data_IF_538157094232
#
_entry.id   IF_538157094232
#
_cell.length_a   1.000
_cell.length_b   1.000
_cell.length_c   1.000
_cell.angle_alpha   90.00
_cell.angle_beta   90.00
_cell.angle_gamma   90.00
#
_symmetry.space_group_name_H-M   'P 1'
#
loop_
_entity.id
_entity.type
_entity.pdbx_description
1 polymer ?
#
# COMPACT_ATOMS: atom_id res chain seq x y z
N UNK A 1 -37.78 21.82 10.08
CA UNK A 1 -38.46 21.98 9.11
C UNK A 1 -39.74 21.10 8.36
N UNK A 2 -39.07 19.85 9.12
CA UNK A 2 -40.12 19.13 8.72
C UNK A 2 -41.63 18.80 9.20
N UNK A 3 -42.82 18.85 8.22
CA UNK A 3 -44.26 18.69 8.68
C UNK A 3 -44.72 20.32 9.21
N UNK A 4 -43.89 21.43 8.78
CA UNK A 4 -44.55 22.14 8.70
C UNK A 4 -44.83 23.07 7.02
N UNK A 5 -45.97 23.46 7.00
CA UNK A 5 -46.66 24.91 6.03
C UNK A 5 -45.88 25.86 5.26
N UNK A 6 -45.22 25.70 4.21
CA UNK A 6 -44.48 26.83 3.55
C UNK A 6 -45.67 27.92 3.26
N UNK A 7 -45.22 29.06 4.52
CA UNK A 7 -46.18 30.73 4.03
C UNK A 7 -46.08 31.43 3.01
N UNK A 8 -45.02 31.02 2.22
CA UNK A 8 -44.65 31.77 0.88
C UNK A 8 -44.18 30.93 -0.16
N UNK A 9 -44.90 31.54 -1.25
CA UNK A 9 -44.13 30.34 -2.44
C UNK A 9 -42.36 30.88 -2.66
N UNK A 10 -41.90 29.37 -2.97
CA UNK A 10 -40.12 29.33 -2.71
C UNK A 10 -39.65 27.87 -4.03
N UNK A 11 -39.10 28.56 -4.90
CA UNK A 11 -38.80 27.78 -6.32
C UNK A 11 -39.98 27.15 -6.94
N UNK A 12 -40.23 25.98 -6.54
CA UNK A 12 -40.93 25.14 -7.18
C UNK A 12 -41.72 24.24 -6.29
N UNK A 13 -41.72 25.13 -4.70
CA UNK A 13 -42.74 24.78 -4.18
C UNK A 13 -44.15 26.01 -3.27
N UNK A 14 -45.15 25.62 -3.93
CA UNK A 14 -46.33 26.51 -3.39
C UNK A 14 -46.66 26.35 -2.35
N UNK A 15 -47.33 27.73 -2.45
CA UNK A 15 -47.56 28.24 -0.73
C UNK A 15 -48.82 27.01 -0.39
N UNK A 16 -48.35 26.86 1.24
CA UNK A 16 -49.32 26.41 2.10
C UNK A 16 -48.91 24.22 1.44
N UNK A 17 -47.71 24.16 0.93
CA UNK A 17 -47.40 22.73 0.94
C UNK A 17 -46.20 22.19 2.11
N UNK A 18 -46.69 21.26 2.63
CA UNK A 18 -46.35 20.20 3.58
C UNK A 18 -44.56 20.32 3.36
N UNK A 19 -43.48 20.62 4.07
CA UNK A 19 -42.13 19.97 3.75
C UNK A 19 -42.23 18.59 4.55
N UNK A 20 -42.05 17.89 3.16
CA UNK A 20 -41.83 16.19 3.96
C UNK A 20 -39.92 16.47 4.00
N UNK A 21 -39.37 15.34 4.21
CA UNK A 21 -37.80 15.05 4.61
C UNK A 21 -36.84 15.24 2.86
N UNK A 22 -37.98 14.64 2.08
CA UNK A 22 -37.39 14.22 0.90
C UNK A 22 -37.11 15.77 -0.17
N UNK A 23 -38.05 16.17 0.46
CA UNK A 23 -37.75 17.78 -0.13
C UNK A 23 -36.99 19.18 0.38
N UNK A 24 -37.08 18.03 1.75
CA UNK A 24 -36.02 19.55 2.34
C UNK A 24 -34.24 18.98 1.87
N UNK A 25 -34.14 17.32 1.79
CA UNK A 25 -32.60 16.82 1.23
C UNK A 25 -32.39 17.18 -0.18
N UNK A 26 -34.00 17.72 -0.89
CA UNK A 26 -33.25 18.49 -2.42
C UNK A 26 -33.26 19.73 -2.37
N UNK A 27 -32.94 20.48 -1.38
CA UNK A 27 -32.46 22.06 -1.37
C UNK A 27 -31.00 22.05 -1.02
N UNK A 28 -30.73 23.00 -1.46
CA UNK A 28 -29.56 23.65 -0.87
C UNK A 28 -29.35 24.13 0.68
N UNK A 29 -28.79 24.09 1.03
CA UNK A 29 -28.20 24.59 2.76
C UNK A 29 -28.67 25.73 2.54
N UNK A 30 -28.19 26.61 1.66
CA UNK A 30 -28.46 28.22 1.50
C UNK A 30 -30.16 28.81 0.81
N UNK A 31 -30.29 27.78 0.86
CA UNK A 31 -31.94 28.07 -0.03
C UNK A 31 -33.16 27.38 1.78
N UNK A 32 -32.75 26.51 2.03
CA UNK A 32 -33.32 25.81 3.64
C UNK A 32 -33.28 27.26 4.42
N UNK A 33 -32.44 28.22 4.06
CA UNK A 33 -32.38 29.72 5.51
C UNK A 33 -33.42 30.58 4.85
N UNK A 34 -33.85 30.53 3.63
CA UNK A 34 -34.21 31.78 3.05
C UNK A 34 -36.11 31.08 2.78
N UNK A 35 -36.43 29.76 3.38
CA UNK A 35 -38.09 29.52 3.49
C UNK A 35 -38.68 30.03 5.02
N UNK A 36 -40.17 30.44 4.74
CA UNK A 36 -40.78 31.11 5.68
C UNK A 36 -41.69 30.02 6.19
N UNK A 37 -41.89 29.89 7.54
CA UNK A 37 -42.67 29.05 7.78
C UNK A 37 -43.41 29.61 8.83
N UNK A 38 -45.15 29.11 8.96
CA UNK A 38 -46.22 29.68 10.05
C UNK A 38 -45.56 29.52 11.49
N UNK A 39 -44.85 29.03 11.69
CA UNK A 39 -44.66 28.33 13.11
C UNK A 39 -43.10 29.55 13.79
N UNK A 40 -43.44 30.74 13.97
CA UNK A 40 -42.74 31.31 14.87
C UNK A 40 -41.42 31.21 15.76
N UNK A 41 -41.55 29.63 16.88
CA UNK A 41 -40.51 29.28 17.13
C UNK A 41 -39.55 28.82 16.38
N UNK A 42 -39.88 28.27 15.48
CA UNK A 42 -39.17 27.74 14.16
C UNK A 42 -38.26 28.70 13.27
N UNK A 43 -38.94 29.64 13.54
CA UNK A 43 -38.12 30.97 12.75
C UNK A 43 -37.44 31.76 13.13
N UNK A 44 -37.38 32.03 14.45
CA UNK A 44 -36.45 32.24 15.55
C UNK A 44 -35.20 31.10 15.72
N UNK A 45 -35.63 29.88 15.84
CA UNK A 45 -34.58 28.09 15.61
C UNK A 45 -33.56 28.66 14.53
N UNK A 46 -34.51 28.98 13.14
CA UNK A 46 -33.54 28.66 11.71
C UNK A 46 -33.08 30.00 11.66
N UNK A 47 -33.38 31.21 12.18
CA UNK A 47 -32.76 32.53 12.36
C UNK A 47 -31.64 32.64 13.10
N UNK A 48 -31.27 31.90 14.25
CA UNK A 48 -30.13 31.25 15.22
C UNK A 48 -29.30 30.44 14.43
N UNK A 49 -29.77 29.03 13.88
CA UNK A 49 -28.87 28.22 13.05
C UNK A 49 -28.13 29.11 11.96
N UNK A 50 -28.75 30.16 11.45
CA UNK A 50 -28.59 31.15 10.14
C UNK A 50 -27.61 31.98 10.36
N UNK A 51 -27.53 32.43 11.72
CA UNK A 51 -26.28 33.06 12.22
C UNK A 51 -24.87 32.23 12.70
N UNK A 52 -25.20 31.10 13.43
CA UNK A 52 -24.07 30.21 13.81
C UNK A 52 -23.38 29.71 11.99
N UNK A 53 -24.53 29.46 11.42
CA UNK A 53 -23.96 29.11 9.89
C UNK A 53 -22.70 30.03 9.05
N UNK A 54 -23.60 31.18 9.24
CA UNK A 54 -22.69 32.29 8.90
C UNK A 54 -21.31 32.60 9.00
N UNK A 55 -21.45 33.03 10.80
CA UNK A 55 -20.20 32.82 11.82
C UNK A 55 -19.39 31.73 11.62
N UNK A 56 -19.36 30.45 11.70
CA UNK A 56 -18.87 29.34 10.82
C UNK A 56 -18.35 29.31 9.66
N UNK A 57 -18.82 29.44 8.89
CA UNK A 57 -18.47 29.97 7.50
C UNK A 57 -17.21 31.12 7.56
N UNK A 58 -17.77 32.03 8.22
CA UNK A 58 -16.54 33.29 8.63
C UNK A 58 -15.48 32.69 8.83
N UNK A 59 -15.35 32.24 10.04
CA UNK A 59 -14.32 31.42 10.92
C UNK A 59 -13.33 30.56 9.82
N UNK A 60 -14.28 29.59 9.23
CA UNK A 60 -13.37 28.76 8.27
C UNK A 60 -12.90 29.36 6.84
N UNK A 61 -13.43 30.31 6.40
CA UNK A 61 -12.78 31.40 5.35
C UNK A 61 -11.69 31.85 6.06
N UNK A 62 -11.80 32.71 7.08
CA UNK A 62 -10.54 33.33 7.87
C UNK A 62 -9.37 32.44 7.88
N UNK A 63 -9.96 31.10 8.31
CA UNK A 63 -8.35 30.08 8.23
C UNK A 63 -7.89 29.45 6.84
N UNK A 64 -8.85 29.66 6.22
CA UNK A 64 -8.40 29.48 4.91
C UNK A 64 -7.47 30.30 4.11
N UNK A 65 -7.47 31.72 4.70
CA UNK A 65 -6.81 32.83 3.90
C UNK A 65 -5.55 33.10 4.66
N UNK A 66 -5.61 32.74 5.97
CA UNK A 66 -4.34 32.57 6.91
C UNK A 66 -3.73 31.77 6.40
N UNK A 67 -4.19 30.49 6.19
CA UNK A 67 -3.45 29.05 5.80
C UNK A 67 -2.92 29.67 4.35
N UNK A 68 -3.15 30.21 3.63
CA UNK A 68 -2.75 30.71 1.97
C UNK A 68 -2.13 31.32 2.20
N UNK A 69 -2.13 32.69 2.99
CA UNK A 69 -0.85 33.56 3.41
C UNK A 69 0.22 33.18 3.84
N UNK A 70 0.29 32.24 4.80
CA UNK A 70 1.33 31.55 5.06
C UNK A 70 1.99 30.74 4.26
N UNK A 71 1.14 29.92 3.16
CA UNK A 71 2.05 29.27 2.30
C UNK A 71 2.31 30.57 1.12
N UNK A 72 1.83 31.30 0.67
CA UNK A 72 2.21 32.78 0.14
C UNK A 72 3.76 32.65 0.25
N UNK A 73 3.52 33.37 1.93
CA UNK A 73 5.17 33.83 2.64
C UNK A 73 6.01 33.05 2.29
N UNK A 74 5.61 31.81 2.51
CA UNK A 74 6.67 30.66 2.65
C UNK A 74 7.17 30.36 3.85
N UNK A 75 8.82 30.01 4.44
CA UNK A 75 8.97 29.84 5.71
C UNK A 75 9.41 30.74 6.12
N UNK A 76 9.50 31.65 7.01
CA UNK A 76 10.08 32.61 8.32
C UNK A 76 11.80 32.21 8.24
N UNK A 77 11.99 33.41 6.74
CA UNK A 77 14.01 33.14 6.85
C UNK A 77 14.49 33.91 8.37
N UNK A 78 15.66 33.32 8.81
CA UNK A 78 16.01 34.12 9.84
C UNK A 78 16.87 35.27 9.48
N UNK A 79 16.82 36.63 10.10
CA UNK A 79 17.54 37.71 9.82
C UNK A 79 18.43 37.53 9.10
N UNK A 80 18.90 38.41 8.15
CA UNK A 80 19.77 38.64 7.30
C UNK A 80 20.00 37.46 5.99
N UNK A 81 18.90 36.14 6.03
CA UNK A 81 18.64 35.55 4.57
C UNK A 81 18.07 35.88 3.80
N UNK A 82 18.18 35.80 2.43
CA UNK A 82 17.59 36.05 1.59
C UNK A 82 17.07 35.19 0.98
N UNK A 83 17.25 34.17 1.05
CA UNK A 83 16.50 32.94 0.44
C UNK A 83 17.17 31.22 0.89
N UNK A 84 16.21 30.66 0.88
CA UNK A 84 16.78 29.35 1.65
C UNK A 84 16.56 27.95 0.74
N UNK A 85 17.18 27.41 0.23
CA UNK A 85 17.32 26.31 -0.94
C UNK A 85 17.85 24.70 -0.30
N UNK A 86 16.69 23.99 -0.30
CA UNK A 86 16.88 22.69 0.03
C UNK A 86 16.93 21.55 -1.13
N UNK A 87 18.30 21.29 -0.93
CA UNK A 87 18.98 20.48 -1.68
C UNK A 87 19.03 18.75 -1.24
N UNK A 88 18.41 17.98 -2.00
CA UNK A 88 18.16 16.49 -1.98
C UNK A 88 19.09 16.02 -2.49
N UNK A 89 20.05 14.97 -2.06
CA UNK A 89 21.17 14.12 -2.81
C UNK A 89 20.88 12.96 -2.75
N UNK A 90 20.81 12.64 -3.93
CA UNK A 90 20.25 10.77 -3.63
C UNK A 90 21.93 10.28 -4.17
N UNK A 91 22.30 9.02 -3.12
CA UNK A 91 23.21 8.19 -3.29
C UNK A 91 23.10 6.82 -3.80
N UNK A 92 23.31 6.02 -4.29
CA UNK A 92 22.99 5.12 -5.22
C UNK A 92 23.87 3.98 -4.30
N UNK A 93 24.05 3.31 -3.35
CA UNK A 93 24.92 2.48 -2.56
C UNK A 93 24.43 0.83 -3.00
N UNK A 94 25.81 0.28 -3.60
CA UNK A 94 25.38 -1.14 -4.01
C UNK A 94 25.86 -1.66 -2.26
N UNK A 95 25.54 -3.46 -2.70
CA UNK A 95 25.39 -4.19 -1.66
C UNK A 95 27.06 -4.41 -1.88
N UNK A 96 27.27 -4.79 -0.59
CA UNK A 96 28.53 -5.07 -0.56
C UNK A 96 28.52 -6.24 1.10
N UNK A 97 29.74 -7.48 0.83
CA UNK A 97 29.98 -8.14 1.87
C UNK A 97 29.96 -7.44 3.41
N UNK A 98 29.44 -7.92 4.26
CA UNK A 98 29.63 -7.49 5.53
C UNK A 98 28.83 -6.35 5.58
N UNK A 99 27.46 -5.66 4.55
CA UNK A 99 26.57 -4.63 4.88
C UNK A 99 25.33 -5.69 5.54
N UNK A 100 24.45 -5.05 6.32
CA UNK A 100 23.65 -5.55 6.97
C UNK A 100 22.36 -5.33 6.68
N UNK A 101 21.78 -6.60 6.34
CA UNK A 101 20.28 -7.22 5.70
C UNK A 101 19.23 -7.84 6.68
N UNK A 102 18.27 -7.25 6.68
CA UNK A 102 16.58 -7.15 7.78
C UNK A 102 15.62 -8.20 6.85
N UNK A 103 15.23 -8.89 6.94
CA UNK A 103 13.35 -8.85 6.95
C UNK A 103 12.46 -7.85 7.82
N UNK A 104 11.05 -8.00 7.75
CA UNK A 104 10.54 -7.64 8.71
C UNK A 104 10.01 -8.28 9.85
N UNK A 105 10.66 -9.48 10.00
CA UNK A 105 10.28 -10.19 11.25
C UNK A 105 11.56 -10.59 12.34
N UNK A 106 12.37 -9.74 12.35
CA UNK A 106 13.85 -9.59 13.40
C UNK A 106 14.09 -10.33 12.64
N UNK A 107 14.56 -10.95 11.15
CA UNK A 107 15.81 -11.81 10.16
C UNK A 107 17.00 -10.89 10.39
N UNK A 108 17.89 -10.18 10.87
CA UNK A 108 19.01 -9.85 10.58
C UNK A 108 19.50 -10.08 10.11
N UNK A 109 20.82 -9.94 9.36
CA UNK A 109 21.89 -10.69 9.43
C UNK A 109 22.92 -9.85 8.59
N UNK A 110 24.57 -10.36 8.41
CA UNK A 110 24.93 -9.65 7.55
C UNK A 110 25.28 -10.32 6.21
N UNK A 111 25.59 -9.71 4.81
CA UNK A 111 25.80 -10.36 3.25
C UNK A 111 27.55 -11.28 3.77
N UNK A 112 26.96 -12.22 3.97
CA UNK A 112 28.80 -12.89 3.94
C UNK A 112 29.75 -12.88 2.52
N UNK A 113 28.58 -13.27 1.63
CA UNK A 113 29.75 -12.90 -0.05
C UNK A 113 28.39 -13.41 -0.89
N UNK A 114 28.84 -12.52 -1.81
CA UNK A 114 27.96 -12.32 -3.38
C UNK A 114 29.01 -13.48 -4.39
N UNK A 115 28.00 -13.53 -4.53
CA UNK A 115 28.17 -14.96 -5.66
C UNK A 115 27.61 -14.53 -7.00
N UNK A 116 28.28 -14.58 -8.14
CA UNK A 116 27.36 -14.92 -9.59
C UNK A 116 26.09 -15.23 -9.94
N UNK A 117 25.51 -14.42 -10.62
CA UNK A 117 23.71 -15.48 -10.56
C UNK A 117 23.71 -16.88 -11.73
N UNK A 118 24.63 -17.20 -12.21
CA UNK A 118 24.86 -18.49 -12.60
C UNK A 118 25.55 -19.40 -12.08
N UNK A 119 25.50 -19.01 -10.79
CA UNK A 119 26.21 -20.46 -9.24
C UNK A 119 25.25 -20.36 -8.47
N UNK A 120 24.55 -19.21 -8.34
CA UNK A 120 23.01 -19.39 -7.56
C UNK A 120 21.86 -20.82 -8.16
N UNK A 121 21.72 -20.95 -6.71
CA UNK A 121 20.50 -21.94 -6.87
C UNK A 121 19.31 -21.65 -7.93
N UNK A 122 19.08 -22.72 -8.45
CA UNK A 122 17.74 -22.54 -9.34
C UNK A 122 16.70 -23.19 -9.51
N UNK A 123 15.11 -22.60 -9.73
CA UNK A 123 14.07 -23.68 -9.66
C UNK A 123 14.42 -24.22 -10.98
N UNK A 124 13.02 -25.10 -10.68
CA UNK A 124 12.94 -25.92 -12.44
C UNK A 124 12.67 -25.39 -13.63
N UNK A 125 11.94 -24.29 -13.62
CA UNK A 125 11.76 -23.35 -14.63
C UNK A 125 12.91 -22.71 -15.01
N UNK A 126 14.28 -22.68 -14.39
CA UNK A 126 15.45 -22.06 -14.55
C UNK A 126 15.65 -20.54 -13.64
N UNK A 127 14.59 -20.07 -13.10
CA UNK A 127 15.08 -18.99 -12.38
C UNK A 127 15.64 -19.06 -11.06
N UNK A 128 17.05 -18.27 -10.83
CA UNK A 128 18.13 -18.58 -9.96
C UNK A 128 17.02 -18.02 -8.86
N UNK A 129 17.26 -17.91 -7.84
CA UNK A 129 17.14 -17.21 -6.26
C UNK A 129 17.98 -16.03 -6.37
N UNK A 130 17.48 -15.03 -5.63
CA UNK A 130 18.20 -13.76 -5.46
C UNK A 130 19.23 -13.82 -3.86
N UNK A 131 18.90 -14.36 -2.91
CA UNK A 131 19.26 -14.78 -2.01
C UNK A 131 19.14 -15.93 -0.93
N UNK A 132 19.63 -16.61 -0.44
CA UNK A 132 19.93 -17.65 0.02
C UNK A 132 20.33 -17.20 1.45
N UNK A 133 19.00 -17.40 2.43
CA UNK A 133 19.08 -17.27 4.00
C UNK A 133 19.58 -18.85 4.90
N UNK A 134 20.28 -18.62 5.70
CA UNK A 134 20.64 -19.34 7.18
C UNK A 134 19.49 -19.85 7.55
N UNK A 135 19.11 -21.32 7.18
CA UNK A 135 18.04 -21.77 8.25
C UNK A 135 17.95 -21.67 9.65
N UNK A 136 19.00 -21.78 10.42
CA UNK A 136 19.42 -21.85 11.89
C UNK A 136 18.89 -20.61 12.23
N UNK A 137 18.44 -20.02 11.82
CA UNK A 137 18.38 -18.09 12.08
C UNK A 137 16.57 -18.52 12.48
N UNK A 138 16.07 -19.38 12.41
CA UNK A 138 14.21 -19.56 12.25
C UNK A 138 14.09 -20.31 13.55
N UNK A 139 14.55 -21.41 13.72
CA UNK A 139 13.85 -22.67 15.09
C UNK A 139 14.48 -21.47 16.16
N UNK A 140 15.20 -21.08 16.27
CA UNK A 140 16.32 -20.64 17.41
C UNK A 140 15.72 -19.12 17.79
N UNK A 141 14.79 -18.12 17.01
CA UNK A 141 14.32 -17.35 17.48
C UNK A 141 12.94 -17.33 16.99
N UNK A 142 12.11 -17.94 16.69
CA UNK A 142 10.60 -18.52 16.77
C UNK A 142 10.00 -17.32 15.86
N UNK A 143 10.64 -16.41 14.62
CA UNK A 143 10.03 -15.91 14.01
C UNK A 143 9.37 -16.60 12.54
N UNK A 144 8.38 -17.65 13.04
CA UNK A 144 7.94 -18.63 11.67
C UNK A 144 7.14 -17.30 10.84
N UNK A 145 6.85 -16.20 11.27
CA UNK A 145 6.52 -15.25 10.17
C UNK A 145 6.68 -14.86 8.78
N UNK A 146 8.85 -15.27 9.08
CA UNK A 146 9.02 -14.85 7.89
C UNK A 146 8.67 -15.91 6.59
N UNK A 147 8.40 -17.24 7.10
CA UNK A 147 8.35 -18.62 6.30
C UNK A 147 6.80 -18.51 6.07
N UNK A 148 5.83 -17.93 6.58
CA UNK A 148 4.68 -17.46 5.98
C UNK A 148 4.49 -16.53 5.15
N UNK A 149 5.40 -15.48 4.99
CA UNK A 149 5.38 -14.61 4.41
C UNK A 149 6.36 -15.09 2.79
N UNK A 150 7.07 -15.88 3.23
CA UNK A 150 7.73 -16.42 1.97
C UNK A 150 6.84 -17.23 1.06
N UNK A 151 6.10 -17.99 1.89
CA UNK A 151 4.84 -18.96 1.30
C UNK A 151 3.97 -18.01 0.45
N UNK A 152 3.02 -17.14 0.94
CA UNK A 152 2.61 -16.16 0.30
C UNK A 152 3.27 -15.17 -0.53
N UNK A 153 3.97 -15.04 -0.34
CA UNK A 153 5.37 -14.31 -1.63
C UNK A 153 4.93 -14.94 -2.68
N UNK A 154 5.33 -16.34 -2.36
CA UNK A 154 5.36 -17.10 -3.67
C UNK A 154 4.32 -17.61 -4.24
N UNK A 155 3.21 -17.49 -4.10
CA UNK A 155 1.86 -17.71 -4.24
C UNK A 155 1.64 -16.40 -4.53
N UNK A 156 1.86 -15.48 -4.08
CA UNK A 156 1.64 -13.97 -5.07
C UNK A 156 2.30 -13.79 -6.40
N UNK A 157 3.48 -14.18 -6.12
CA UNK A 157 4.27 -13.92 -7.97
C UNK A 157 3.60 -14.87 -8.78
N UNK A 158 3.59 -16.32 -8.30
CA UNK A 158 2.74 -17.22 -9.42
C UNK A 158 1.55 -16.75 -9.98
N UNK A 159 0.59 -16.20 -8.92
CA UNK A 159 -0.65 -15.79 -9.52
C UNK A 159 -0.51 -14.63 -10.21
N UNK A 160 0.61 -13.38 -10.20
CA UNK A 160 0.82 -12.71 -11.43
C UNK A 160 1.45 -13.49 -12.83
N UNK A 161 2.06 -14.22 -12.72
CA UNK A 161 2.43 -15.00 -13.93
C UNK A 161 1.55 -15.44 -14.89
N UNK A 162 0.13 -16.13 -13.89
CA UNK A 162 -0.61 -16.88 -14.66
C UNK A 162 -1.63 -15.83 -14.90
N UNK A 163 -2.05 -14.26 -14.49
CA UNK A 163 -2.45 -13.71 -15.53
C UNK A 163 -1.72 -12.77 -16.25
N UNK A 164 -0.26 -12.95 -16.55
CA UNK A 164 0.89 -12.60 -17.59
C UNK A 164 0.47 -13.69 -18.97
N UNK A 165 -0.01 -14.81 -18.02
CA UNK A 165 -0.05 -15.92 -19.16
C UNK A 165 -1.64 -15.64 -19.74
N UNK A 166 -2.44 -15.61 -19.18
CA UNK A 166 -3.79 -15.19 -19.66
C UNK A 166 -4.07 -14.19 -20.32
N UNK A 167 -3.65 -12.70 -20.20
CA UNK A 167 -3.10 -11.67 -20.80
C UNK A 167 -2.21 -11.85 -22.46
N UNK A 168 -1.66 -12.84 -22.53
CA UNK A 168 -0.60 -13.01 -24.00
C UNK A 168 -1.62 -14.24 -24.22
N UNK A 169 -2.32 -15.40 -24.05
CA UNK A 169 -3.18 -15.45 -24.45
C UNK A 169 -4.02 -14.89 -25.46
N UNK A 170 -4.96 -13.65 -24.83
CA UNK A 170 -5.50 -12.68 -25.25
C UNK A 170 -4.58 -11.78 -26.48
N UNK A 171 -4.03 -12.15 -27.27
CA UNK A 171 -3.49 -11.34 -28.09
C UNK A 171 -2.86 -10.03 -27.64
N UNK A 172 -1.91 -10.14 -26.47
CA UNK A 172 -1.65 -8.76 -25.63
C UNK A 172 -2.67 -7.96 -25.54
N UNK A 173 -4.02 -7.92 -25.55
CA UNK A 173 -5.16 -7.07 -25.25
C UNK A 173 -5.47 -7.34 -23.87
N UNK A 174 -5.25 -6.34 -23.19
CA UNK A 174 -5.89 -6.23 -21.65
C UNK A 174 -7.64 -6.06 -21.98
N UNK A 175 -8.27 -7.00 -22.22
CA UNK A 175 -9.89 -6.10 -21.82
C UNK A 175 -10.30 -7.08 -20.76
N UNK A 176 -11.71 -6.98 -20.41
CA UNK A 176 -12.34 -7.51 -19.49
C UNK A 176 -12.54 -8.87 -20.26
N UNK A 177 -11.99 -9.79 -20.19
CA UNK A 177 -12.48 -10.93 -20.73
C UNK A 177 -12.80 -11.95 -19.62
N UNK A 178 -13.99 -12.64 -19.72
CA UNK A 178 -14.70 -13.84 -18.34
C UNK A 178 -13.60 -14.42 -17.67
N UNK A 179 -12.46 -14.76 -18.31
CA UNK A 179 -10.95 -15.91 -17.78
C UNK A 179 -10.39 -14.95 -16.59
N UNK A 180 -10.38 -13.44 -16.86
CA UNK A 180 -9.62 -12.39 -16.53
C UNK A 180 -10.50 -11.82 -15.23
N UNK A 181 -11.72 -11.94 -15.33
CA UNK A 181 -12.72 -11.60 -14.39
C UNK A 181 -12.84 -12.89 -13.65
N UNK A 182 -12.87 -13.81 -13.76
CA UNK A 182 -12.82 -15.17 -13.22
C UNK A 182 -11.74 -14.71 -12.09
N UNK A 183 -10.67 -15.06 -13.01
CA UNK A 183 -9.39 -14.73 -12.06
C UNK A 183 -9.62 -14.14 -10.74
N UNK A 184 -9.61 -12.83 -11.45
CA UNK A 184 -9.63 -11.69 -10.01
C UNK A 184 -10.47 -12.05 -9.00
N UNK A 185 -12.04 -12.16 -9.44
CA UNK A 185 -12.78 -12.80 -8.36
C UNK A 185 -12.17 -14.26 -7.93
N UNK A 186 -11.24 -15.41 -7.99
CA UNK A 186 -11.03 -16.20 -6.97
C UNK A 186 -9.87 -15.68 -6.37
N UNK A 187 -9.19 -14.42 -6.89
CA UNK A 187 -7.92 -14.24 -5.98
C UNK A 187 -8.53 -12.76 -4.80
N UNK A 188 -9.53 -11.78 -5.17
CA UNK A 188 -9.91 -11.18 -4.16
C UNK A 188 -11.03 -11.12 -3.56
N UNK A 189 -11.56 -12.63 -3.97
CA UNK A 189 -13.16 -12.52 -3.78
C UNK A 189 -13.86 -11.76 -4.44
N UNK A 190 -15.50 -12.48 -4.19
CA UNK A 190 -16.66 -11.66 -5.15
C UNK A 190 -17.04 -10.47 -4.58
N UNK A 191 -17.14 -10.19 -3.23
CA UNK A 191 -17.43 -9.16 -2.77
C UNK A 191 -16.58 -7.94 -3.17
N UNK A 192 -15.15 -8.10 -2.72
CA UNK A 192 -14.36 -6.94 -2.73
C UNK A 192 -13.86 -7.02 -4.38
N UNK A 193 -14.47 -7.99 -5.12
CA UNK A 193 -14.40 -7.66 -6.55
C UNK A 193 -15.79 -6.80 -7.01
N UNK A 194 -16.56 -6.95 -6.63
CA UNK A 194 -17.78 -6.32 -6.96
C UNK A 194 -17.98 -4.88 -6.84
N UNK A 195 -17.43 -4.65 -5.43
CA UNK A 195 -17.45 -3.11 -4.76
C UNK A 195 -16.16 -2.60 -5.42
N UNK A 196 -14.72 -2.67 -5.83
CA UNK A 196 -13.93 -1.89 -5.77
C UNK A 196 -13.46 -2.65 -7.37
N UNK A 197 -13.11 -3.25 -8.19
CA UNK A 197 -12.91 -3.78 -9.32
C UNK A 197 -14.01 -3.20 -10.97
N UNK A 198 -15.18 -3.83 -10.33
CA UNK A 198 -15.94 -3.70 -11.59
C UNK A 198 -16.49 -2.61 -11.95
N UNK A 199 -16.45 -1.48 -10.64
CA UNK A 199 -16.65 0.17 -11.32
C UNK A 199 -15.65 0.95 -11.60
N UNK A 200 -14.29 -0.08 -11.72
CA UNK A 200 -13.19 0.98 -12.38
C UNK A 200 -13.59 1.50 -13.98
N UNK A 201 -12.83 2.00 -14.61
CA UNK A 201 -12.66 2.62 -15.87
C UNK A 201 -12.07 0.91 -16.57
N UNK A 202 -12.12 1.36 -17.78
CA UNK A 202 -11.28 0.21 -18.74
C UNK A 202 -9.61 0.79 -18.60
N UNK A 203 -9.43 1.47 -18.40
CA UNK A 203 -8.13 2.16 -18.25
C UNK A 203 -7.57 2.01 -16.51
N UNK A 204 -8.20 2.24 -16.19
CA UNK A 204 -7.96 2.10 -14.44
C UNK A 204 -7.72 0.67 -14.49
N UNK A 205 -8.48 -0.54 -15.28
CA UNK A 205 -8.71 -1.72 -14.83
C UNK A 205 -7.33 -2.63 -15.59
N UNK A 206 -6.77 -1.99 -16.74
CA UNK A 206 -5.94 -1.98 -17.27
C UNK A 206 -4.30 -2.05 -16.92
N UNK A 207 -4.39 -0.59 -16.17
CA UNK A 207 -3.28 -0.52 -15.47
C UNK A 207 -3.39 -1.16 -14.28
N UNK A 208 -5.03 -1.31 -13.59
CA UNK A 208 -4.54 -2.73 -11.63
C UNK A 208 -4.29 -3.63 -12.67
N UNK A 209 -4.36 -4.45 -13.79
CA UNK A 209 -3.57 -6.00 -14.47
C UNK A 209 -2.38 -5.81 -14.95
N UNK A 210 -1.62 -4.49 -14.99
CA UNK A 210 -0.04 -4.17 -15.43
C UNK A 210 0.89 -4.47 -14.46
N UNK A 211 -0.21 -3.62 -13.28
CA UNK A 211 0.62 -3.73 -11.95
C UNK A 211 0.41 -5.39 -11.12
N UNK A 212 -0.54 -6.21 -11.28
CA UNK A 212 -0.60 -7.05 -10.69
C UNK A 212 0.45 -8.93 -11.58
N UNK A 213 0.35 -8.30 -12.94
CA UNK A 213 1.26 -9.24 -13.59
C UNK A 213 2.76 -9.47 -12.65
N UNK A 214 3.37 -8.26 -12.10
CA UNK A 214 4.59 -8.23 -11.61
C UNK A 214 4.33 -9.01 -10.11
N UNK A 215 3.08 -9.33 -9.62
CA UNK A 215 2.94 -10.32 -8.36
C UNK A 215 1.66 -9.69 -8.10
N UNK A 216 0.94 -10.49 -7.44
CA UNK A 216 -0.61 -9.70 -6.55
C UNK A 216 0.10 -9.19 -5.27
N UNK A 217 -0.31 -7.87 -4.90
CA UNK A 217 -0.22 -7.06 -3.70
C UNK A 217 -1.04 -7.53 -2.34
N UNK A 218 -0.13 -7.87 -1.41
CA UNK A 218 -1.24 -8.29 -0.47
C UNK A 218 -0.95 -7.84 0.91
N UNK A 219 -2.03 -7.19 1.45
CA UNK A 219 -1.62 -6.43 2.78
C UNK A 219 -2.65 -6.98 4.16
N UNK A 220 -1.86 -7.04 5.12
CA UNK A 220 -2.92 -7.25 6.30
C UNK A 220 -3.31 -6.48 7.70
N UNK A 221 -4.26 -6.47 8.00
CA UNK A 221 -4.20 -5.49 9.51
C UNK A 221 -3.12 -6.67 9.92
N UNK A 222 -2.67 -5.38 11.54
CA UNK A 222 -2.10 -5.89 12.23
C UNK A 222 -2.27 -6.80 12.98
N UNK A 223 -3.72 -6.90 13.58
CA UNK A 223 -4.10 -7.62 14.41
C UNK A 223 -5.62 -8.58 14.04
N UNK A 224 -5.31 -8.67 12.75
CA UNK A 224 -6.19 -9.60 11.65
C UNK A 224 -5.09 -10.18 10.81
N UNK A 225 -4.47 -11.09 10.88
CA UNK A 225 -3.77 -11.14 9.73
C UNK A 225 -3.94 -12.93 9.05
N UNK A 226 -3.57 -12.88 8.23
CA UNK A 226 -4.03 -14.56 6.94
C UNK A 226 -3.56 -15.59 8.00
N UNK A 227 -5.05 -16.25 8.46
CA UNK A 227 -4.69 -17.44 8.99
C UNK A 227 -3.94 -18.83 8.08
N UNK A 228 -3.06 -19.71 8.48
CA UNK A 228 -2.89 -20.99 8.05
C UNK A 228 -3.61 -21.05 6.96
N UNK A 229 -5.37 -21.49 7.10
CA UNK A 229 -5.94 -21.65 6.12
C UNK A 229 -6.18 -20.98 4.66
N UNK A 230 -5.81 -19.64 5.03
CA UNK A 230 -5.70 -18.08 3.97
C UNK A 230 -4.15 -18.81 3.42
N UNK A 231 -3.33 -18.55 3.53
CA UNK A 231 -2.47 -19.21 3.44
C UNK A 231 -2.12 -20.40 2.13
N UNK A 232 -2.94 -21.59 2.85
CA UNK A 232 -2.60 -23.16 1.60
C UNK A 232 -4.21 -22.98 0.66
N UNK A 233 -5.04 -22.29 1.06
CA UNK A 233 -5.45 -21.52 -0.05
C UNK A 233 -5.04 -20.34 -1.22
N UNK A 234 -4.36 -20.17 -1.00
CA UNK A 234 -3.03 -19.20 -1.74
C UNK A 234 -2.41 -20.01 -2.53
N UNK A 235 -2.11 -21.11 -1.95
CA UNK A 235 -1.15 -21.72 -2.24
C UNK A 235 -2.10 -23.01 -3.52
N UNK A 236 -2.99 -23.66 -3.10
CA UNK A 236 -3.59 -24.20 -4.18
C UNK A 236 -4.48 -23.28 -5.16
N UNK A 237 -4.88 -22.11 -5.16
CA UNK A 237 -4.96 -20.97 -6.46
C UNK A 237 -3.88 -20.82 -7.12
N UNK A 238 -2.28 -20.67 -6.40
CA UNK A 238 -1.55 -20.70 -7.42
C UNK A 238 -0.60 -22.35 -7.92
N UNK A 239 -1.79 -23.39 -7.70
CA UNK A 239 -1.49 -24.78 -7.77
C UNK A 239 -0.06 -24.79 -7.51
N UNK A 240 0.44 -25.03 -6.21
CA UNK A 240 1.27 -24.91 -5.79
C UNK A 240 2.06 -26.16 -4.48
N UNK A 241 2.67 -26.67 -4.01
CA UNK A 241 2.68 -27.70 -3.04
C UNK A 241 2.32 -27.00 -1.92
N UNK A 242 1.03 -27.20 -1.33
CA UNK A 242 0.78 -27.07 0.59
C UNK A 242 1.98 -26.75 1.39
N UNK A 243 3.22 -27.75 1.10
CA UNK A 243 4.09 -27.69 2.02
C UNK A 243 5.16 -26.24 1.75
N UNK A 244 5.02 -25.52 0.66
CA UNK A 244 6.15 -24.27 0.38
C UNK A 244 7.18 -24.88 -0.48
N UNK A 245 7.78 -26.42 -0.47
CA UNK A 245 8.96 -26.28 -0.98
C UNK A 245 9.02 -27.05 -2.07
N UNK A 246 9.96 -26.68 -2.63
CA UNK A 246 10.36 -26.98 -4.19
C UNK A 246 11.65 -27.45 -4.06
N UNK A 247 11.78 -28.23 -5.40
CA UNK A 247 13.43 -28.63 -5.82
C UNK A 247 14.50 -27.79 -6.21
N UNK A 248 15.31 -27.59 -5.45
CA UNK A 248 16.19 -26.89 -6.76
C UNK A 248 17.36 -27.33 -7.03
N UNK A 249 17.82 -27.02 -7.86
CA UNK A 249 19.28 -27.73 -8.21
C UNK A 249 20.67 -26.53 -8.34
N UNK A 250 21.80 -27.26 -8.24
CA UNK A 250 22.98 -26.10 -7.12
C UNK A 250 23.35 -25.13 -9.05
N UNK A 251 23.75 -24.37 -9.08
CA UNK A 251 24.20 -23.15 -9.94
C UNK A 251 25.39 -23.93 -10.27
N UNK A 252 26.62 -24.35 -9.68
CA UNK A 252 27.80 -24.89 -9.70
C UNK A 252 27.83 -26.12 -10.22
N UNK A 253 27.58 -26.63 -9.67
CA UNK A 253 27.27 -28.58 -10.60
C UNK A 253 26.26 -29.25 -10.82
N UNK A 254 25.41 -28.25 -11.12
CA UNK A 254 23.89 -28.80 -12.12
C UNK A 254 23.26 -29.68 -11.64
N UNK A 255 23.56 -30.58 -9.90
CA UNK A 255 22.90 -31.42 -9.32
C UNK A 255 21.52 -31.03 -8.61
N UNK A 256 20.41 -31.76 -8.59
CA UNK A 256 19.76 -31.62 -7.44
C UNK A 256 20.06 -32.03 -6.39
N UNK A 257 19.48 -30.66 -5.20
CA UNK A 257 19.63 -31.11 -3.70
C UNK A 257 18.49 -32.02 -3.31
N UNK A 258 19.30 -32.48 -2.57
CA UNK A 258 18.32 -34.47 -1.55
C UNK A 258 17.22 -34.14 -1.53
N UNK A 259 17.35 -32.40 -0.24
CA UNK A 259 15.88 -32.24 0.16
C UNK A 259 15.21 -31.04 -0.34
N UNK A 260 14.02 -31.26 -0.76
CA UNK A 260 13.24 -29.71 -0.78
C UNK A 260 13.52 -28.92 0.06
N UNK A 261 13.21 -27.56 -0.72
CA UNK A 261 14.01 -26.45 -0.15
C UNK A 261 12.05 -25.69 -0.28
N UNK A 262 12.12 -24.74 0.79
CA UNK A 262 11.50 -23.81 0.83
C UNK A 262 12.08 -22.31 0.09
N UNK A 263 11.86 -22.19 -1.10
CA UNK A 263 11.76 -21.03 -1.25
C UNK A 263 10.08 -20.16 -1.81
N UNK A 264 10.60 -18.58 -1.97
CA UNK A 264 9.34 -17.27 -2.28
C UNK A 264 10.05 -16.52 -2.35
N UNK A 265 8.77 -15.32 -2.39
CA UNK A 265 9.51 -14.20 -2.35
C UNK A 265 9.23 -13.26 -0.81
N UNK A 266 10.09 -13.09 -0.44
CA UNK A 266 10.27 -11.81 0.75
C UNK A 266 10.95 -10.22 0.38
N UNK A 267 10.50 -9.76 1.73
CA UNK A 267 10.49 -8.11 1.50
C UNK A 267 11.86 -8.05 2.69
N UNK A 268 12.71 -7.88 1.65
CA UNK A 268 14.29 -7.52 2.25
C UNK A 268 15.14 -5.45 2.63
N UNK A 269 15.50 -5.43 3.28
CA UNK A 269 15.88 -3.97 3.57
C UNK A 269 17.06 -4.18 4.03
N UNK A 270 18.21 -2.91 3.34
CA UNK A 270 19.17 -2.79 3.51
C UNK A 270 19.34 -1.77 4.52
N UNK A 271 20.11 -2.05 6.11
CA UNK A 271 20.34 -1.21 6.80
C UNK A 271 21.28 -0.40 6.61
N UNK A 272 20.82 0.85 7.23
CA UNK A 272 22.01 2.02 7.00
C UNK A 272 23.57 1.47 8.55
N UNK A 273 23.40 0.28 8.11
CA UNK A 273 24.83 -0.49 9.04
C UNK A 273 25.89 -0.94 7.60
N UNK A 274 26.34 0.34 6.96
CA UNK A 274 27.02 -0.19 5.99
C UNK A 274 28.72 -0.46 6.42
N UNK A 275 28.75 -1.32 5.75
CA UNK A 275 30.57 -1.54 6.20
C UNK A 275 31.73 -0.63 5.71
N UNK A 276 31.63 0.51 4.73
CA UNK A 276 32.02 1.18 4.49
C UNK A 276 32.27 2.34 5.34
N UNK A 277 31.24 2.41 5.98
CA UNK A 277 31.23 3.32 7.06
C UNK A 277 31.89 3.01 8.87
N UNK A 278 32.00 1.60 8.57
CA UNK A 278 32.49 0.88 9.58
C UNK A 278 33.65 0.45 9.38
N UNK A 279 34.40 0.55 8.20
CA UNK A 279 35.80 -0.37 7.94
C UNK A 279 36.92 1.02 8.16
N UNK A 280 38.06 0.37 9.59
CA UNK A 280 39.43 1.24 9.63
C UNK A 280 40.18 0.59 9.38
N UNK A 281 41.30 1.36 9.32
CA UNK A 281 42.56 1.02 9.06
C UNK A 281 43.63 1.83 10.05
N UNK A 282 44.93 1.09 10.85
CA UNK A 282 45.86 2.40 11.22
C UNK A 282 47.23 1.27 10.86
N UNK A 283 47.75 1.72 10.54
CA UNK A 283 49.22 1.64 10.34
C UNK A 283 49.97 1.96 11.51
N UNK A 284 50.54 3.28 11.23
CA UNK A 284 51.18 3.60 12.61
C UNK A 284 50.18 4.59 13.08
N UNK A 285 50.52 5.19 14.53
CA UNK A 285 49.72 6.88 15.06
C UNK A 285 50.00 7.02 16.59
N UNK A 286 49.49 8.26 17.04
CA UNK A 286 49.75 8.25 18.60
C UNK A 286 49.43 6.81 19.67
N UNK A 287 49.83 6.97 20.19
CA UNK A 287 50.10 5.98 21.34
C UNK A 287 48.99 6.61 22.31
N UNK A 288 48.61 6.10 22.97
CA UNK A 288 48.10 6.28 24.49
C UNK A 288 49.02 6.78 25.38
N UNK A 289 49.19 8.05 26.03
CA UNK A 289 49.81 8.36 27.03
C UNK A 289 49.35 7.80 28.42
N UNK A 290 48.30 6.75 28.57
CA UNK A 290 47.70 6.18 29.72
C UNK A 290 48.60 4.70 29.62
N UNK A 291 49.80 4.08 30.46
CA UNK A 291 50.05 3.00 30.31
C UNK A 291 49.80 1.63 31.30
#
# INVERSE_FOLDING_TARGET
>A
LSDTLLNKKFKNLDEGTKLNQEKIDSLLVSDLFKIIVDDNKKLEALSQLKNQYNTAKIDIQDRFEDKVLKIKQGDDLLPSVMKMVKVFVAIKRRLRPGDKMSGRHGNKGVVSKIVPVEDMPYRENGKPVDIVLNPLGVPSRMNVGQILETHIGWSCSELGEKLKELINENQKKIERTDKIINFMKSVYGKESFDENIEKLSISEFKDLCENIQNGVPIATPVFDGAKEQDVTKMLELAKLPNSGQTSLWDGRTGEKFDRLVTVGTIYMLKLHHLVEDKIHARSTGPYSLVT
#
